data_IF_622829380935
#
_entry.id   IF_622829380935
#
_cell.length_a   1.000
_cell.length_b   1.000
_cell.length_c   1.000
_cell.angle_alpha   90.00
_cell.angle_beta   90.00
_cell.angle_gamma   90.00
#
_symmetry.space_group_name_H-M   'P 1'
#
loop_
_entity.id
_entity.type
_entity.pdbx_description
1 polymer ?
#
# COMPACT_ATOMS: atom_id res chain seq x y z
N UNK A 1 -12.14 -31.10 -76.59
CA UNK A 1 -13.22 -30.29 -75.65
C UNK A 1 -13.04 -31.42 -74.45
N UNK A 2 -12.29 -31.81 -73.22
CA UNK A 2 -12.98 -31.29 -72.36
C UNK A 2 -11.94 -30.76 -70.97
N UNK A 3 -10.94 -30.23 -71.44
CA UNK A 3 -9.53 -29.85 -70.67
C UNK A 3 -9.87 -28.68 -70.38
N UNK A 4 -10.31 -27.66 -71.35
CA UNK A 4 -10.12 -26.00 -71.58
C UNK A 4 -11.45 -25.56 -70.57
N UNK A 5 -12.73 -25.80 -70.43
CA UNK A 5 -13.90 -25.63 -69.66
C UNK A 5 -13.31 -25.93 -68.03
N UNK A 6 -12.42 -26.84 -67.92
CA UNK A 6 -12.00 -26.87 -65.84
C UNK A 6 -10.98 -25.94 -65.29
N UNK A 7 -10.05 -25.11 -66.46
CA UNK A 7 -9.01 -24.12 -66.12
C UNK A 7 -9.85 -22.83 -66.14
N UNK A 8 -10.87 -22.22 -66.79
CA UNK A 8 -11.26 -21.23 -66.87
C UNK A 8 -12.63 -21.29 -65.61
N UNK A 9 -12.65 -22.33 -65.13
CA UNK A 9 -13.71 -22.17 -63.78
C UNK A 9 -13.50 -21.91 -62.59
N UNK A 10 -12.02 -22.17 -62.38
CA UNK A 10 -11.64 -22.39 -61.17
C UNK A 10 -10.51 -20.56 -61.19
N UNK A 11 -10.25 -20.20 -62.27
CA UNK A 11 -10.23 -18.51 -62.77
C UNK A 11 -11.06 -17.56 -62.06
N UNK A 12 -11.76 -17.86 -62.44
CA UNK A 12 -13.11 -17.12 -61.51
C UNK A 12 -13.64 -17.45 -60.36
N UNK A 13 -13.65 -18.71 -59.77
CA UNK A 13 -13.70 -18.57 -58.33
C UNK A 13 -12.48 -18.39 -57.44
N UNK A 14 -11.65 -17.88 -58.34
CA UNK A 14 -10.46 -17.25 -57.59
C UNK A 14 -10.26 -15.70 -57.49
N UNK A 15 -11.31 -14.90 -57.80
CA UNK A 15 -11.28 -12.95 -58.70
C UNK A 15 -12.60 -12.39 -58.29
N UNK A 16 -13.48 -14.00 -57.91
CA UNK A 16 -14.97 -12.77 -57.40
C UNK A 16 -15.41 -13.71 -55.92
N UNK A 17 -14.95 -13.39 -54.93
CA UNK A 17 -14.80 -13.43 -53.61
C UNK A 17 -14.91 -11.35 -52.83
N UNK A 18 -15.57 -11.49 -53.56
CA UNK A 18 -15.61 -9.85 -52.67
C UNK A 18 -14.82 -9.19 -51.62
N UNK A 19 -13.69 -9.03 -52.14
CA UNK A 19 -12.66 -8.22 -50.90
C UNK A 19 -13.88 -6.66 -50.79
N UNK A 20 -15.14 -6.85 -50.55
CA UNK A 20 -15.25 -5.20 -49.73
C UNK A 20 -14.19 -4.77 -49.22
N UNK A 21 -13.81 -3.50 -49.69
CA UNK A 21 -12.54 -2.71 -48.97
C UNK A 21 -13.17 -2.54 -47.95
N UNK A 22 -12.75 -3.14 -46.66
CA UNK A 22 -12.47 -3.27 -45.51
C UNK A 22 -11.24 -1.92 -45.41
N UNK A 23 -11.63 -1.13 -45.50
CA UNK A 23 -10.16 -0.43 -44.73
C UNK A 23 -9.71 -0.86 -43.64
N UNK A 24 -8.56 -2.02 -43.92
CA UNK A 24 -7.65 -2.80 -43.21
C UNK A 24 -7.14 -1.54 -41.88
N UNK A 25 -7.94 -0.98 -41.10
CA UNK A 25 -7.26 0.14 -40.41
C UNK A 25 -5.72 -1.21 -40.07
N UNK A 26 -4.84 -0.02 -39.79
CA UNK A 26 -3.16 -0.77 -39.76
C UNK A 26 -3.56 -0.06 -38.26
N UNK A 27 -4.26 -0.36 -37.29
CA UNK A 27 -4.17 -0.31 -35.82
C UNK A 27 -2.86 -1.02 -35.28
N UNK A 28 -1.73 -0.46 -34.81
CA UNK A 28 0.23 -0.45 -35.14
C UNK A 28 0.32 -0.30 -33.48
N UNK A 29 1.43 -0.18 -33.20
CA UNK A 29 2.29 -0.13 -31.88
C UNK A 29 2.84 1.75 -31.90
N UNK A 30 2.30 2.17 -33.19
CA UNK A 30 2.60 3.54 -33.08
C UNK A 30 1.04 4.70 -32.22
N UNK A 31 0.24 4.08 -32.62
CA UNK A 31 -1.12 4.42 -31.90
C UNK A 31 -1.41 4.00 -30.56
N UNK A 32 -0.48 3.25 -30.08
CA UNK A 32 -0.66 2.88 -28.70
C UNK A 32 -1.00 3.13 -27.53
N UNK A 33 -2.31 3.29 -26.61
CA UNK A 33 -2.33 4.28 -25.35
C UNK A 33 -0.96 4.37 -24.57
N UNK A 34 -0.55 5.38 -23.73
CA UNK A 34 0.76 5.58 -22.99
C UNK A 34 0.14 5.06 -21.71
N UNK A 35 0.77 4.02 -20.59
CA UNK A 35 0.38 4.24 -18.73
C UNK A 35 1.69 5.02 -18.46
N UNK A 36 1.53 6.10 -17.53
CA UNK A 36 1.99 6.41 -16.88
C UNK A 36 1.81 6.59 -15.43
N UNK A 37 3.01 6.64 -14.65
CA UNK A 37 3.04 6.97 -13.29
C UNK A 37 3.97 7.84 -12.79
N UNK A 38 3.73 9.09 -12.47
CA UNK A 38 5.09 10.22 -12.30
C UNK A 38 5.35 10.59 -13.13
N UNK A 39 6.98 10.12 -13.09
CA UNK A 39 7.64 10.61 -14.77
C UNK A 39 8.09 8.84 -15.58
N UNK A 40 7.54 7.82 -14.92
CA UNK A 40 7.69 6.87 -15.69
C UNK A 40 6.46 6.44 -16.53
N UNK A 41 6.84 6.16 -17.95
CA UNK A 41 5.74 6.06 -18.64
C UNK A 41 6.26 4.70 -19.58
N UNK A 42 5.30 3.99 -20.24
CA UNK A 42 5.52 2.51 -20.74
C UNK A 42 4.62 2.76 -22.45
N UNK A 43 4.31 2.29 -22.96
CA UNK A 43 3.43 2.51 -24.30
C UNK A 43 3.22 0.90 -24.35
N UNK A 44 1.62 0.61 -24.65
CA UNK A 44 1.22 -0.48 -24.58
C UNK A 44 1.35 -1.29 -25.83
N UNK A 45 1.23 -2.97 -26.05
CA UNK A 45 1.55 -3.35 -26.99
C UNK A 45 0.01 -3.79 -27.54
N UNK A 46 0.19 -3.63 -29.49
CA UNK A 46 -0.77 -4.14 -29.73
C UNK A 46 -1.27 -5.26 -29.99
N UNK A 47 -2.33 -5.85 -29.29
CA UNK A 47 -3.16 -7.41 -29.74
C UNK A 47 -3.66 -7.59 -30.66
N UNK A 48 -4.66 -7.34 -30.71
CA UNK A 48 -5.75 -7.78 -31.91
C UNK A 48 -6.61 -6.42 -32.18
N UNK A 49 -6.99 -6.53 -33.44
CA UNK A 49 -8.45 -5.10 -33.71
C UNK A 49 -9.84 -6.31 -33.83
N UNK A 50 -10.83 -5.47 -33.92
CA UNK A 50 -11.67 -6.15 -34.01
C UNK A 50 -12.51 -6.85 -32.16
N UNK A 51 -14.07 -7.19 -32.48
CA UNK A 51 -13.95 -8.05 -31.29
C UNK A 51 -13.69 -9.34 -31.76
N UNK A 52 -12.26 -9.93 -31.20
CA UNK A 52 -11.55 -10.78 -31.47
C UNK A 52 -11.79 -11.78 -30.10
N UNK A 53 -12.20 -13.27 -29.60
CA UNK A 53 -11.51 -14.18 -28.50
C UNK A 53 -9.94 -13.97 -28.57
N UNK A 54 -9.35 -13.53 -27.64
CA UNK A 54 -8.29 -13.68 -26.91
C UNK A 54 -7.60 -15.13 -26.93
N UNK A 55 -6.40 -15.18 -27.23
CA UNK A 55 -6.13 -16.87 -27.33
C UNK A 55 -4.79 -16.51 -26.26
N UNK A 56 -4.55 -17.40 -25.17
CA UNK A 56 -3.23 -17.42 -24.71
C UNK A 56 -2.08 -17.51 -25.43
N UNK A 57 -1.85 -17.59 -26.19
CA UNK A 57 -0.89 -17.68 -27.45
C UNK A 57 -0.36 -16.49 -27.98
N UNK A 58 -1.67 -15.87 -28.05
CA UNK A 58 -1.75 -13.76 -28.34
C UNK A 58 -1.47 -13.72 -27.63
N UNK A 59 -1.74 -13.46 -25.95
CA UNK A 59 -1.47 -12.63 -24.91
C UNK A 59 0.02 -12.90 -24.66
N UNK A 60 0.37 -14.09 -24.64
CA UNK A 60 2.03 -14.27 -24.24
C UNK A 60 2.61 -13.35 -25.19
N UNK A 61 2.22 -14.13 -26.05
CA UNK A 61 3.50 -13.51 -27.38
C UNK A 61 3.78 -11.77 -27.38
N UNK A 62 2.63 -11.18 -27.00
CA UNK A 62 2.42 -9.77 -27.00
C UNK A 62 3.19 -9.40 -25.56
N UNK A 63 3.02 -10.35 -24.50
CA UNK A 63 3.62 -9.63 -23.38
C UNK A 63 4.96 -9.79 -23.29
N UNK A 64 5.34 -10.69 -24.20
CA UNK A 64 7.13 -10.88 -24.46
C UNK A 64 7.34 -9.40 -25.03
N UNK A 65 6.80 -9.21 -25.32
CA UNK A 65 7.28 -7.06 -26.29
C UNK A 65 7.27 -6.48 -25.39
N UNK A 66 6.47 -6.62 -24.47
CA UNK A 66 5.25 -5.55 -23.61
C UNK A 66 6.74 -5.22 -22.29
N UNK A 67 6.54 -4.15 -22.75
CA UNK A 67 7.66 -2.95 -21.29
C UNK A 67 6.70 -3.01 -19.88
N UNK A 68 7.62 -3.73 -18.57
CA UNK A 68 7.24 -3.50 -17.23
C UNK A 68 6.78 -2.26 -17.11
N UNK A 69 5.83 -1.74 -16.86
CA UNK A 69 5.53 -0.43 -15.63
C UNK A 69 5.88 -0.64 -14.30
N UNK A 70 6.77 -0.22 -13.32
CA UNK A 70 6.91 -0.81 -12.33
C UNK A 70 6.53 0.77 -11.35
N UNK A 71 5.19 0.11 -10.45
CA UNK A 71 4.74 1.30 -9.77
C UNK A 71 5.40 0.53 -7.77
N UNK A 72 5.59 2.08 -7.29
CA UNK A 72 5.85 1.92 -5.90
C UNK A 72 4.45 1.70 -5.33
N UNK A 73 4.56 0.78 -4.12
CA UNK A 73 3.47 0.59 -3.45
C UNK A 73 1.98 1.87 -3.34
N UNK A 74 1.12 1.26 -3.56
CA UNK A 74 0.02 2.52 -3.61
C UNK A 74 0.02 3.33 -4.59
N UNK A 75 1.21 3.25 -5.80
CA UNK A 75 1.59 3.79 -6.55
C UNK A 75 0.40 3.29 -8.18
N UNK A 76 -0.31 4.50 -8.26
CA UNK A 76 -1.13 4.06 -9.33
C UNK A 76 -0.95 4.62 -10.81
N UNK A 77 -1.05 3.71 -11.83
CA UNK A 77 -0.65 3.90 -13.05
C UNK A 77 -2.10 4.71 -13.83
N UNK A 78 -2.01 5.51 -14.73
CA UNK A 78 -2.93 6.14 -15.45
C UNK A 78 -2.71 5.64 -16.63
N UNK A 79 -3.82 4.99 -18.02
CA UNK A 79 -3.48 5.59 -19.43
C UNK A 79 -4.21 6.26 -19.70
N UNK A 80 -3.65 6.71 -20.53
CA UNK A 80 -3.60 8.08 -22.03
C UNK A 80 -3.77 7.54 -23.10
N UNK A 81 -5.23 8.04 -23.08
CA UNK A 81 -5.19 7.57 -24.99
C UNK A 81 -4.68 8.37 -25.90
N UNK A 82 -4.30 7.63 -27.41
CA UNK A 82 -4.21 8.25 -28.44
C UNK A 82 -5.13 9.50 -28.62
N UNK A 83 -4.59 10.53 -29.60
CA UNK A 83 -5.51 11.02 -30.20
C UNK A 83 -6.84 10.91 -31.01
N UNK A 84 -6.84 9.72 -31.57
CA UNK A 84 -7.77 9.00 -32.38
C UNK A 84 -8.41 8.00 -31.51
N UNK A 85 -8.26 8.05 -30.28
CA UNK A 85 -9.08 6.62 -29.74
C UNK A 85 -10.04 7.45 -28.86
N UNK A 86 -10.68 6.97 -28.44
CA UNK A 86 -12.30 6.68 -27.48
C UNK A 86 -12.60 5.65 -26.84
N UNK A 87 -13.57 5.60 -25.61
CA UNK A 87 -14.30 4.98 -24.82
C UNK A 87 -13.48 3.56 -24.75
N UNK A 88 -12.72 3.66 -23.60
CA UNK A 88 -11.55 2.62 -22.90
C UNK A 88 -12.18 1.83 -22.18
N UNK A 89 -11.60 0.52 -22.10
CA UNK A 89 -12.23 -0.79 -21.06
C UNK A 89 -10.49 -1.59 -20.56
N UNK A 90 -10.60 -1.19 -19.13
CA UNK A 90 -9.61 -1.86 -18.39
C UNK A 90 -10.29 -3.35 -18.21
N UNK A 91 -9.16 -4.13 -18.34
CA UNK A 91 -9.71 -5.59 -17.51
C UNK A 91 -8.24 -6.26 -17.46
N UNK A 92 -8.02 -6.96 -16.06
CA UNK A 92 -6.65 -8.09 -16.01
C UNK A 92 -6.85 -9.43 -17.03
N UNK A 93 -5.57 -9.42 -17.36
CA UNK A 93 -5.85 -11.33 -18.12
C UNK A 93 -5.23 -12.18 -16.71
N UNK A 94 -6.01 -13.37 -16.35
CA UNK A 94 -5.48 -14.20 -15.34
C UNK A 94 -4.27 -15.66 -16.88
N UNK A 95 -3.26 -15.59 -16.81
CA UNK A 95 -2.55 -16.20 -17.54
C UNK A 95 -2.39 -18.06 -17.22
N UNK A 96 -2.75 -18.12 -15.93
CA UNK A 96 -3.54 -19.37 -16.03
C UNK A 96 -4.47 -20.09 -16.08
N UNK A 97 -5.69 -19.26 -16.08
CA UNK A 97 -7.13 -19.62 -16.76
C UNK A 97 -7.25 -19.52 -18.21
N UNK A 98 -6.29 -18.49 -18.31
CA UNK A 98 -6.25 -17.78 -20.05
C UNK A 98 -7.49 -17.24 -20.26
N UNK A 99 -7.89 -16.31 -19.23
CA UNK A 99 -9.57 -15.61 -19.18
C UNK A 99 -9.52 -14.13 -18.82
N UNK A 100 -9.98 -13.44 -19.65
CA UNK A 100 -10.22 -11.90 -19.25
C UNK A 100 -11.06 -12.21 -17.59
N UNK A 101 -10.29 -11.30 -17.09
CA UNK A 101 -11.43 -10.90 -15.70
C UNK A 101 -11.95 -9.43 -15.46
N UNK A 102 -12.74 -9.05 -14.87
CA UNK A 102 -13.66 -8.31 -14.77
C UNK A 102 -13.34 -7.00 -15.20
N UNK A 103 -14.09 -6.25 -16.65
CA UNK A 103 -13.88 -5.65 -17.15
C UNK A 103 -14.21 -4.34 -16.56
N UNK A 104 -13.71 -3.27 -16.33
CA UNK A 104 -13.76 -1.58 -15.42
C UNK A 104 -13.86 -1.11 -16.68
N UNK A 105 -14.58 0.18 -16.71
CA UNK A 105 -14.79 1.51 -16.99
C UNK A 105 -13.90 2.63 -16.17
N UNK A 106 -12.76 2.71 -16.09
CA UNK A 106 -11.90 3.50 -15.78
C UNK A 106 -10.47 3.47 -16.22
N UNK A 107 -9.79 4.31 -16.06
CA UNK A 107 -8.33 4.87 -17.09
C UNK A 107 -7.09 4.24 -15.75
N UNK A 108 -7.51 3.84 -14.67
CA UNK A 108 -6.75 4.18 -13.93
C UNK A 108 -6.33 2.14 -13.38
N UNK A 109 -5.12 1.85 -13.78
CA UNK A 109 -4.56 0.85 -12.81
C UNK A 109 -4.32 0.76 -11.38
N UNK A 110 -5.02 0.05 -10.24
CA UNK A 110 -4.66 0.66 -8.95
C UNK A 110 -3.53 -0.12 -8.51
N UNK A 111 -2.31 0.21 -7.77
CA UNK A 111 -1.27 -0.11 -7.33
C UNK A 111 -1.85 -0.48 -6.01
N UNK A 112 -1.29 -1.83 -5.97
CA UNK A 112 -1.22 -2.83 -4.82
C UNK A 112 0.07 -3.31 -3.87
N UNK A 113 -0.08 -3.76 -2.89
CA UNK A 113 1.02 -3.86 -1.79
C UNK A 113 1.81 -5.00 -2.23
N UNK A 114 0.82 -6.30 -2.40
CA UNK A 114 1.16 -7.57 -2.13
C UNK A 114 1.75 -8.37 -3.32
N UNK A 115 1.58 -8.48 -4.58
CA UNK A 115 1.22 -8.77 -5.88
C UNK A 115 2.50 -8.51 -6.76
N UNK A 116 3.85 -9.19 -6.44
CA UNK A 116 5.11 -8.35 -6.96
C UNK A 116 5.26 -9.07 -7.95
N UNK A 117 4.50 -10.25 -9.03
CA UNK A 117 5.01 -10.49 -10.38
C UNK A 117 3.63 -10.21 -10.94
N UNK A 118 4.15 -9.80 -12.61
CA UNK A 118 4.08 -8.73 -13.27
C UNK A 118 2.69 -9.50 -13.84
N UNK A 119 1.51 -8.26 -13.76
CA UNK A 119 0.25 -8.30 -14.04
C UNK A 119 -0.11 -7.86 -15.72
N UNK A 120 -0.87 -8.39 -16.37
CA UNK A 120 -1.03 -8.60 -17.57
C UNK A 120 -2.64 -7.70 -17.91
N UNK A 121 -2.89 -6.73 -18.40
CA UNK A 121 -3.45 -5.32 -18.23
C UNK A 121 -4.22 -5.57 -20.22
N UNK A 122 -5.07 -5.79 -20.42
CA UNK A 122 -5.49 -5.71 -21.63
C UNK A 122 -6.73 -3.87 -21.75
N UNK A 123 -6.42 -3.39 -22.18
CA UNK A 123 -6.61 -2.01 -22.88
C UNK A 123 -7.52 -1.92 -24.14
N UNK A 124 -8.75 -2.02 -23.77
CA UNK A 124 -9.84 -2.01 -25.02
C UNK A 124 -10.04 -0.78 -25.64
N UNK A 125 -9.84 0.07 -26.73
CA UNK A 125 -10.36 1.19 -27.56
C UNK A 125 -10.97 1.21 -28.66
N UNK A 126 -11.81 2.14 -28.60
CA UNK A 126 -12.27 2.41 -30.19
C UNK A 126 -10.93 3.20 -30.73
N UNK A 127 -10.63 3.07 -32.31
CA UNK A 127 -9.79 3.62 -32.83
C UNK A 127 -11.11 4.28 -34.45
N UNK A 128 -10.69 5.73 -34.77
CA UNK A 128 -11.96 5.86 -35.19
C UNK A 128 -13.20 5.16 -35.61
N UNK A 129 -14.16 4.83 -34.90
CA UNK A 129 -14.95 4.27 -34.61
C UNK A 129 -14.72 2.72 -34.41
N UNK A 130 -13.78 1.90 -34.40
CA UNK A 130 -13.75 0.14 -34.25
C UNK A 130 -12.60 -0.01 -33.18
N UNK A 131 -13.34 -1.15 -32.91
CA UNK A 131 -12.57 -2.11 -31.91
C UNK A 131 -11.45 -2.32 -31.40
N UNK A 132 -9.99 -1.94 -31.12
CA UNK A 132 -8.73 -2.49 -31.07
C UNK A 132 -8.35 -2.84 -28.86
N UNK A 133 -7.50 -3.82 -29.30
CA UNK A 133 -7.20 -4.17 -27.88
C UNK A 133 -5.50 -3.92 -28.15
N UNK A 134 -5.07 -3.51 -26.99
CA UNK A 134 -3.78 -3.71 -26.50
C UNK A 134 -3.54 -3.88 -25.34
N UNK A 135 -2.30 -4.36 -24.96
CA UNK A 135 -1.66 -4.92 -23.89
C UNK A 135 -0.50 -4.07 -23.11
N UNK A 136 -0.41 -4.16 -21.43
CA UNK A 136 0.86 -3.41 -20.58
C UNK A 136 1.09 -4.36 -19.48
N UNK A 137 1.78 -4.23 -19.37
CA UNK A 137 2.25 -5.03 -18.00
C UNK A 137 2.96 -4.38 -16.93
N UNK A 138 2.20 -4.50 -15.95
CA UNK A 138 2.28 -3.65 -14.30
C UNK A 138 2.97 -4.40 -13.56
N UNK A 139 4.36 -4.06 -12.66
CA UNK A 139 4.67 -4.84 -11.84
C UNK A 139 4.94 -3.61 -10.55
N UNK A 140 4.16 -4.25 -9.48
CA UNK A 140 4.61 -3.65 -7.77
C UNK A 140 6.51 -4.04 -7.49
N UNK A 141 6.77 -2.83 -7.06
CA UNK A 141 7.82 -2.69 -6.41
C UNK A 141 7.88 -3.88 -5.07
N UNK A 142 8.69 -4.79 -4.74
CA UNK A 142 8.90 -5.05 -3.66
C UNK A 142 10.38 -4.48 -2.71
N UNK A 143 9.81 -3.46 -1.96
CA UNK A 143 10.71 -2.25 -1.28
C UNK A 143 10.71 -2.64 -0.14
N UNK A 144 9.86 -3.17 0.73
CA UNK A 144 9.90 -4.21 2.42
C UNK A 144 10.20 -5.69 2.19
N UNK A 145 11.22 -6.21 2.87
CA UNK A 145 10.72 -7.82 2.73
C UNK A 145 9.77 -8.38 3.58
N UNK A 146 8.97 -7.51 3.94
CA UNK A 146 8.03 -7.92 5.07
C UNK A 146 6.63 -7.68 4.11
N UNK A 147 6.84 -6.95 2.83
CA UNK A 147 5.50 -6.16 2.24
C UNK A 147 4.80 -7.03 1.85
N UNK A 148 4.70 -8.40 1.53
CA UNK A 148 3.99 -9.50 0.84
C UNK A 148 3.07 -10.14 2.09
N UNK A 149 3.23 -9.61 3.38
CA UNK A 149 2.84 -10.03 4.47
C UNK A 149 1.58 -8.62 4.65
N UNK A 150 1.50 -7.70 4.12
CA UNK A 150 0.70 -6.75 4.65
C UNK A 150 -0.83 -6.64 3.69
N UNK A 151 -1.70 -6.13 4.14
CA UNK A 151 -2.87 -6.04 4.08
C UNK A 151 -2.98 -5.02 2.51
N UNK A 152 -3.75 -4.97 1.56
CA UNK A 152 -3.88 -3.84 0.81
C UNK A 152 -4.81 -3.02 0.58
N UNK A 153 -5.64 -3.19 1.41
CA UNK A 153 -6.47 -2.62 2.04
C UNK A 153 -5.88 -1.15 3.71
N UNK A 154 -5.79 -0.39 3.11
CA UNK A 154 -5.49 0.92 4.25
C UNK A 154 -6.08 0.78 5.06
N UNK A 155 -7.84 0.71 4.71
CA UNK A 155 -8.66 0.66 6.25
C UNK A 155 -8.18 -0.47 7.56
N UNK A 156 -7.19 -1.79 7.27
CA UNK A 156 -7.05 -2.89 7.81
C UNK A 156 -5.84 -2.10 8.57
N UNK A 157 -5.40 -2.77 9.28
CA UNK A 157 -4.05 -3.52 10.66
C UNK A 157 -3.58 -4.23 9.40
N UNK A 158 -2.27 -4.67 9.33
CA UNK A 158 -1.52 -5.75 8.72
C UNK A 158 -0.64 -6.45 10.83
N UNK A 159 -0.95 -7.35 11.29
CA UNK A 159 -0.46 -8.19 12.17
C UNK A 159 0.72 -8.71 11.16
N UNK A 160 1.79 -8.87 11.60
CA UNK A 160 2.93 -9.53 10.99
C UNK A 160 3.56 -9.55 12.47
N UNK A 161 3.87 -11.16 12.57
CA UNK A 161 4.48 -12.05 13.76
C UNK A 161 5.32 -12.81 13.70
N UNK A 162 6.50 -12.83 14.12
CA UNK A 162 7.36 -13.47 13.96
C UNK A 162 8.22 -14.11 15.59
N UNK A 163 7.88 -15.29 15.21
CA UNK A 163 7.83 -16.44 16.24
C UNK A 163 9.07 -18.07 15.82
N UNK A 164 9.47 -18.27 16.95
CA UNK A 164 10.29 -19.53 17.10
C UNK A 164 9.42 -20.83 16.75
N UNK A 165 9.76 -21.57 16.32
CA UNK A 165 9.06 -22.82 15.91
C UNK A 165 8.43 -23.33 16.62
N UNK A 166 8.56 -23.33 18.20
CA UNK A 166 7.88 -23.93 19.31
C UNK A 166 6.73 -22.82 20.21
N UNK A 167 7.01 -21.38 19.51
CA UNK A 167 6.17 -20.30 19.95
C UNK A 167 4.61 -20.06 18.99
N UNK A 168 4.01 -21.65 19.13
CA UNK A 168 2.68 -20.92 18.17
C UNK A 168 1.68 -20.02 19.23
N UNK A 169 1.62 -19.23 18.28
CA UNK A 169 0.62 -18.09 18.93
C UNK A 169 -1.07 -18.78 18.82
N UNK A 170 -1.30 -19.73 19.90
CA UNK A 170 -2.35 -20.68 20.11
C UNK A 170 -3.63 -19.53 20.57
N UNK A 171 -4.70 -19.32 20.06
CA UNK A 171 -5.62 -18.80 20.26
C UNK A 171 -6.05 -17.49 19.60
N UNK A 172 -5.07 -16.79 18.89
CA UNK A 172 -5.12 -15.38 18.26
C UNK A 172 -6.35 -15.43 17.01
N UNK A 173 -7.54 -14.52 16.92
CA UNK A 173 -8.67 -14.73 15.82
C UNK A 173 -7.65 -14.01 14.38
N UNK A 174 -7.52 -15.41 13.41
CA UNK A 174 -6.89 -14.81 12.16
C UNK A 174 -7.90 -14.09 11.30
N UNK A 175 -7.57 -13.01 11.02
CA UNK A 175 -8.44 -12.71 10.24
C UNK A 175 -9.86 -11.50 10.48
N UNK A 176 -9.38 -11.00 11.34
CA UNK A 176 -11.22 -10.22 12.07
C UNK A 176 -11.36 -8.99 10.72
N UNK A 177 -12.68 -8.32 11.01
CA UNK A 177 -12.83 -7.25 9.74
C UNK A 177 -12.37 -6.03 9.75
N UNK A 178 -11.40 -6.27 10.73
CA UNK A 178 -10.27 -4.86 10.84
C UNK A 178 -9.12 -4.89 10.96
N UNK A 179 -8.38 -6.01 10.63
CA UNK A 179 -7.19 -6.52 10.65
C UNK A 179 -6.80 -7.94 10.03
N UNK A 180 -5.58 -8.11 9.45
CA UNK A 180 -5.27 -9.95 8.62
C UNK A 180 -4.13 -9.93 10.26
N UNK A 181 -3.23 -11.38 9.89
CA UNK A 181 -2.44 -11.82 10.83
C UNK A 181 -1.83 -13.11 9.95
N UNK A 182 -0.49 -12.09 9.59
CA UNK A 182 0.44 -13.10 9.10
C UNK A 182 1.44 -13.26 10.40
N UNK A 183 2.16 -15.05 10.08
CA UNK A 183 2.72 -15.41 11.17
C UNK A 183 3.87 -16.15 10.61
N UNK A 184 5.16 -15.59 10.88
CA UNK A 184 6.22 -16.23 10.42
C UNK A 184 7.40 -16.92 11.64
N UNK A 185 7.36 -18.16 11.28
CA UNK A 185 8.36 -18.87 12.48
C UNK A 185 9.45 -19.71 11.49
N UNK A 186 10.55 -19.50 13.07
CA UNK A 186 11.99 -19.90 12.60
C UNK A 186 12.83 -19.05 13.21
N UNK A 187 14.14 -20.03 13.42
CA UNK A 187 15.25 -19.70 14.51
C UNK A 187 15.60 -17.90 14.30
N UNK A 188 15.66 -17.20 15.34
CA UNK A 188 15.93 -15.70 15.38
C UNK A 188 17.05 -15.30 14.22
N UNK A 189 17.80 -16.17 13.78
CA UNK A 189 19.38 -15.37 13.10
C UNK A 189 18.30 -15.57 11.41
N UNK A 190 17.64 -16.76 11.15
CA UNK A 190 17.01 -17.06 9.82
C UNK A 190 15.86 -15.47 9.35
N UNK A 191 15.38 -15.30 10.33
CA UNK A 191 14.14 -14.56 10.35
C UNK A 191 15.19 -13.23 10.60
N UNK A 192 16.33 -12.60 10.99
CA UNK A 192 17.02 -11.50 10.79
C UNK A 192 17.41 -11.40 9.41
N UNK A 193 17.78 -12.36 8.65
CA UNK A 193 18.15 -12.47 7.59
C UNK A 193 16.90 -12.42 6.33
N UNK A 194 15.79 -12.62 6.66
CA UNK A 194 14.48 -12.62 5.84
C UNK A 194 14.46 -11.48 5.52
N UNK A 195 14.17 -10.68 7.05
CA UNK A 195 13.38 -9.74 7.07
C UNK A 195 14.36 -8.36 8.05
N UNK A 196 15.40 -7.97 7.13
CA UNK A 196 16.79 -7.45 7.58
C UNK A 196 16.24 -5.81 7.86
N UNK A 197 15.30 -5.26 7.47
CA UNK A 197 14.90 -3.97 7.51
C UNK A 197 13.63 -3.82 9.04
N UNK A 198 13.53 -4.87 9.64
CA UNK A 198 12.81 -4.77 10.71
C UNK A 198 13.33 -4.66 11.88
N UNK A 199 15.10 -4.92 11.90
CA UNK A 199 15.87 -4.69 13.22
C UNK A 199 15.52 -5.76 14.35
N UNK A 200 15.22 -6.81 14.15
CA UNK A 200 14.43 -7.69 14.96
C UNK A 200 16.00 -8.58 15.79
N UNK A 201 15.62 -7.88 16.89
CA UNK A 201 16.55 -8.81 18.18
C UNK A 201 16.33 -9.72 19.44
N UNK A 202 14.77 -9.99 19.09
CA UNK A 202 14.37 -11.34 20.30
C UNK A 202 12.76 -11.12 19.30
N UNK A 203 12.87 -12.73 19.52
CA UNK A 203 11.00 -13.64 19.59
C UNK A 203 10.91 -13.83 20.66
N UNK A 204 9.08 -13.52 20.85
CA UNK A 204 8.62 -13.02 19.59
C UNK A 204 8.75 -12.06 19.49
N UNK A 205 9.02 -11.32 18.29
CA UNK A 205 8.42 -9.93 17.32
C UNK A 205 6.59 -9.42 17.15
N UNK A 206 6.10 -8.59 17.22
CA UNK A 206 5.08 -8.27 16.78
C UNK A 206 5.53 -6.62 16.34
N UNK A 207 4.77 -6.96 15.14
CA UNK A 207 4.82 -6.02 14.16
C UNK A 207 3.24 -5.30 14.01
N UNK A 208 2.83 -4.48 14.23
CA UNK A 208 1.36 -3.60 13.86
C UNK A 208 1.94 -2.42 12.89
N UNK A 209 0.95 -2.59 11.44
CA UNK A 209 1.58 -1.66 10.31
C UNK A 209 0.13 -1.27 9.90
N UNK A 210 -0.40 -0.01 9.44
CA UNK A 210 -1.35 0.46 9.02
C UNK A 210 -0.86 0.92 7.06
N UNK A 211 -0.85 0.33 5.93
CA UNK A 211 -0.46 0.48 5.29
C UNK A 211 1.01 -0.32 5.00
N UNK A 212 2.23 0.73 4.60
CA UNK A 212 3.11 0.62 5.08
C UNK A 212 3.95 1.14 6.39
N UNK A 213 3.05 2.00 7.14
CA UNK A 213 3.96 2.44 8.32
C UNK A 213 3.90 1.23 9.34
N UNK A 214 4.83 1.06 9.87
CA UNK A 214 4.62 0.47 10.87
C UNK A 214 4.51 1.59 12.48
N UNK A 215 3.10 0.95 12.89
CA UNK A 215 2.63 1.70 13.81
C UNK A 215 2.66 0.84 15.43
N UNK A 216 3.13 0.11 15.53
CA UNK A 216 3.26 -0.73 16.68
C UNK A 216 4.74 -1.52 16.62
N UNK A 217 5.51 -2.39 17.57
CA UNK A 217 6.00 -3.24 17.41
C UNK A 217 6.31 -3.54 19.31
N UNK A 218 6.14 -4.53 20.01
CA UNK A 218 6.26 -5.59 20.86
C UNK A 218 7.08 -6.53 20.77
N UNK A 219 7.53 -7.16 21.70
CA UNK A 219 8.32 -8.15 21.62
C UNK A 219 6.97 -9.09 23.63
N UNK A 220 6.39 -8.60 23.62
CA UNK A 220 5.13 -9.03 24.49
C UNK A 220 3.84 -9.54 23.74
N UNK A 221 3.60 -10.78 23.78
CA UNK A 221 2.64 -10.93 23.48
C UNK A 221 0.94 -10.91 24.02
N UNK A 222 1.17 -10.70 25.18
CA UNK A 222 0.09 -10.34 26.18
C UNK A 222 -0.71 -8.79 25.56
N UNK A 223 0.82 -7.91 25.74
CA UNK A 223 0.10 -6.51 24.97
C UNK A 223 -0.17 -6.68 23.61
N UNK A 224 -0.30 -7.33 22.75
CA UNK A 224 -1.23 -7.74 21.59
C UNK A 224 -2.40 -7.97 21.65
N UNK A 225 -2.30 -9.46 22.68
CA UNK A 225 -3.51 -9.77 22.47
C UNK A 225 -4.54 -8.40 23.62
N UNK A 226 -4.11 -7.68 24.31
CA UNK A 226 -4.80 -6.59 25.16
C UNK A 226 -5.15 -5.78 23.59
N UNK A 227 -4.92 -5.13 22.87
CA UNK A 227 -4.90 -4.08 21.99
C UNK A 227 -6.15 -4.65 21.21
N UNK A 228 -5.97 -6.14 20.92
CA UNK A 228 -7.39 -6.76 19.82
C UNK A 228 -8.49 -6.72 21.04
N UNK A 229 -8.65 -7.11 22.17
CA UNK A 229 -9.49 -7.72 22.80
C UNK A 229 -10.42 -6.50 23.87
N UNK A 230 -9.24 -5.13 24.67
CA UNK A 230 -9.74 -4.33 25.18
C UNK A 230 -9.37 -2.97 25.04
N UNK A 231 -10.15 -1.79 25.55
CA UNK A 231 -9.18 -0.60 25.15
C UNK A 231 -8.79 -0.25 26.63
N UNK A 232 -7.59 0.10 26.75
CA UNK A 232 -6.43 -0.19 27.75
C UNK A 232 -6.24 1.70 27.75
N UNK A 233 -5.50 2.21 28.90
CA UNK A 233 -5.03 3.48 29.27
C UNK A 233 -3.71 3.46 29.91
N UNK A 234 -2.54 3.44 29.08
CA UNK A 234 -1.53 3.46 29.52
C UNK A 234 -0.82 4.79 29.79
N UNK A 235 -0.45 5.29 30.96
CA UNK A 235 0.02 6.02 32.07
C UNK A 235 1.51 6.79 32.02
N UNK A 236 1.89 7.59 31.50
CA UNK A 236 3.13 7.87 31.09
C UNK A 236 3.82 9.20 32.07
N UNK A 237 4.66 9.66 33.04
CA UNK A 237 4.73 10.78 33.68
C UNK A 237 6.21 10.94 33.57
N UNK A 238 6.84 11.98 33.80
CA UNK A 238 8.01 12.49 33.31
C UNK A 238 7.95 14.32 34.28
N UNK A 239 9.06 14.31 34.49
CA UNK A 239 9.29 15.99 34.96
C UNK A 239 10.62 16.37 34.48
N UNK A 240 11.23 17.70 34.98
CA UNK A 240 12.51 18.26 35.10
C UNK A 240 12.60 19.29 35.89
N UNK A 241 13.49 20.75 35.82
CA UNK A 241 13.65 21.75 37.06
C UNK A 241 12.04 22.60 36.41
N UNK A 242 11.16 22.78 35.22
CA UNK A 242 10.54 23.65 35.19
C UNK A 242 8.93 22.93 34.78
N UNK A 243 8.80 21.56 34.37
CA UNK A 243 7.50 21.19 33.99
C UNK A 243 7.09 19.61 34.37
N UNK A 244 6.17 19.67 35.07
CA UNK A 244 5.41 18.42 35.22
C UNK A 244 4.86 17.85 34.24
N UNK A 245 4.81 16.65 33.92
CA UNK A 245 3.92 16.18 32.16
C UNK A 245 3.23 14.78 32.67
N UNK A 246 2.10 14.69 32.76
CA UNK A 246 1.06 13.08 32.62
C UNK A 246 0.90 13.20 31.27
N UNK A 247 1.16 12.05 30.69
CA UNK A 247 0.42 11.60 29.35
C UNK A 247 -0.31 10.38 29.88
N UNK A 248 -1.29 10.20 29.26
CA UNK A 248 -2.47 9.04 29.06
C UNK A 248 -2.44 8.62 27.78
N UNK A 249 -2.15 7.49 27.14
CA UNK A 249 -2.20 6.99 25.77
C UNK A 249 -3.68 6.02 25.93
N UNK A 250 -4.86 6.24 25.49
CA UNK A 250 -6.07 5.44 25.91
C UNK A 250 -6.15 4.57 24.36
N UNK A 251 -5.52 3.45 23.75
CA UNK A 251 -5.46 2.54 23.22
C UNK A 251 -6.30 1.09 22.90
N UNK A 252 -6.14 0.54 21.62
CA UNK A 252 -7.24 -0.37 21.48
C UNK A 252 -6.57 -0.62 19.92
N UNK A 253 -7.37 -1.68 19.16
CA UNK A 253 -6.97 -1.90 18.00
C UNK A 253 -7.22 -0.98 17.29
N UNK A 254 -9.05 -0.31 17.47
CA UNK A 254 -9.52 0.76 16.59
C UNK A 254 -9.43 2.00 17.29
N UNK A 255 -8.71 2.30 18.24
CA UNK A 255 -8.61 3.69 19.17
C UNK A 255 -7.00 4.08 19.91
N UNK A 256 -7.29 5.08 19.48
CA UNK A 256 -5.52 5.79 19.65
C UNK A 256 -5.57 6.93 20.13
N UNK A 257 -6.44 7.25 21.22
CA UNK A 257 -6.71 8.46 21.80
C UNK A 257 -5.47 8.93 23.21
N UNK A 258 -4.84 9.99 22.82
CA UNK A 258 -3.97 10.79 23.47
C UNK A 258 -3.86 11.43 24.02
N UNK A 259 -4.03 11.55 25.77
CA UNK A 259 -3.89 13.27 26.68
C UNK A 259 -3.30 13.64 27.15
N UNK A 260 -2.67 14.65 27.11
CA UNK A 260 -1.46 15.40 27.62
C UNK A 260 -2.03 16.43 29.02
N UNK A 261 -1.96 16.59 29.89
CA UNK A 261 -1.58 16.99 31.53
C UNK A 261 -0.08 18.03 31.50
N UNK A 262 0.19 18.95 31.27
CA UNK A 262 1.66 19.54 31.31
C UNK A 262 1.33 21.12 32.34
N UNK A 263 1.95 20.79 33.52
CA UNK A 263 2.18 21.66 34.41
C UNK A 263 3.54 22.00 34.52
N UNK A 264 3.61 23.83 34.44
CA UNK A 264 4.50 24.99 34.69
C UNK A 264 4.70 25.00 36.37
N UNK A 265 6.04 24.76 36.52
CA UNK A 265 6.44 25.03 37.93
C UNK A 265 7.70 25.90 38.16
N UNK A 266 8.22 26.00 37.12
CA UNK A 266 9.11 27.40 36.55
C UNK A 266 8.42 28.81 37.18
N UNK A 267 9.85 29.64 37.16
CA UNK A 267 9.40 31.10 37.54
C UNK A 267 9.25 32.27 36.16
N UNK A 268 9.97 31.68 35.76
CA UNK A 268 9.46 32.73 34.41
C UNK A 268 8.73 33.24 33.67
N UNK A 269 8.18 34.60 33.24
CA UNK A 269 7.09 34.05 32.34
C UNK A 269 7.06 33.55 31.11
N UNK A 270 5.82 33.05 30.37
CA UNK A 270 5.98 32.34 29.61
C UNK A 270 4.90 33.33 28.67
N UNK A 271 5.18 33.93 27.29
CA UNK A 271 4.49 34.43 27.18
C UNK A 271 4.06 34.34 25.01
N UNK A 272 4.42 33.08 25.20
CA UNK A 272 4.10 32.69 23.67
C UNK A 272 3.50 31.39 23.70
N UNK A 273 2.35 31.04 22.90
CA UNK A 273 1.88 29.20 22.76
C UNK A 273 3.27 28.90 22.65
N UNK A 274 3.27 27.10 23.39
CA UNK A 274 3.79 26.29 23.70
C UNK A 274 3.57 25.18 23.02
N UNK A 275 4.81 24.72 21.73
CA UNK A 275 4.54 23.94 20.74
C UNK A 275 4.95 22.22 21.47
N UNK A 276 4.00 21.86 21.67
CA UNK A 276 4.65 20.32 22.14
C UNK A 276 4.46 18.89 21.46
N UNK A 277 5.22 18.14 21.30
CA UNK A 277 5.88 17.04 20.59
C UNK A 277 6.01 15.75 21.58
N UNK A 278 5.34 14.79 21.26
CA UNK A 278 5.65 13.72 21.95
C UNK A 278 6.95 12.52 20.82
N UNK A 279 7.68 12.31 21.48
CA UNK A 279 8.72 11.47 20.57
C UNK A 279 9.29 10.25 20.93
N UNK A 280 8.93 9.19 20.11
CA UNK A 280 9.41 7.53 20.59
C UNK A 280 11.18 7.51 19.90
N UNK A 281 11.47 6.00 19.89
CA UNK A 281 12.94 6.17 19.36
C UNK A 281 12.97 6.30 17.71
N UNK A 282 11.93 5.79 16.99
CA UNK A 282 11.63 6.28 15.53
C UNK A 282 10.32 7.01 15.17
N UNK A 283 10.19 7.52 15.67
CA UNK A 283 8.72 8.49 15.41
C UNK A 283 8.49 9.86 16.38
N UNK A 284 8.05 10.74 15.48
CA UNK A 284 7.12 11.92 16.48
C UNK A 284 5.59 12.21 15.92
N UNK A 285 5.37 13.42 17.00
CA UNK A 285 3.99 13.50 16.80
C UNK A 285 4.02 15.02 17.29
N UNK A 286 3.66 16.13 16.70
CA UNK A 286 3.46 17.13 16.85
C UNK A 286 1.81 17.19 17.82
N UNK A 287 1.77 17.24 18.96
CA UNK A 287 0.52 17.04 19.39
C UNK A 287 -0.78 18.16 19.54
N UNK A 288 0.06 19.41 19.94
CA UNK A 288 -0.59 20.35 19.81
C UNK A 288 0.15 21.90 19.72
N UNK A 289 -0.36 22.68 19.59
CA UNK A 289 0.11 24.22 20.22
C UNK A 289 -1.21 24.67 21.00
N UNK A 290 -0.41 25.82 22.55
CA UNK A 290 -1.41 26.49 23.08
C UNK A 290 -0.47 26.69 23.78
N UNK A 291 -1.58 28.02 25.21
CA UNK A 291 -1.11 29.01 25.51
C UNK A 291 -1.46 28.10 27.15
N UNK A 292 -0.47 28.62 28.33
CA UNK A 292 -0.79 28.11 29.87
C UNK A 292 -2.06 28.44 30.02
N UNK A 293 -2.79 27.68 30.78
CA UNK A 293 -4.69 28.29 31.32
C UNK A 293 -3.97 27.80 32.91
N UNK A 294 -3.56 29.04 33.71
CA UNK A 294 -3.24 28.92 35.25
C UNK A 294 -2.31 28.22 35.45
N UNK A 295 -1.03 27.84 34.34
CA UNK A 295 0.25 27.05 34.47
C UNK A 295 -0.20 25.97 34.15
N UNK A 296 -0.95 25.42 33.46
CA UNK A 296 -1.46 24.34 33.04
C UNK A 296 -1.96 23.76 31.82
N UNK A 297 -1.73 23.19 30.64
CA UNK A 297 -1.32 23.05 29.45
C UNK A 297 -2.26 21.93 29.37
N UNK A 298 -3.37 21.75 28.55
CA UNK A 298 -3.88 20.45 28.25
C UNK A 298 -4.01 20.19 26.83
N UNK A 299 -4.04 19.30 26.30
CA UNK A 299 -3.91 18.81 24.86
C UNK A 299 -4.56 17.35 24.48
N UNK A 300 -4.67 16.95 23.80
CA UNK A 300 -6.04 15.86 22.87
C UNK A 300 -6.04 15.41 21.39
N UNK A 301 -5.49 14.07 21.03
CA UNK A 301 -5.95 14.13 19.65
C UNK A 301 -5.29 12.48 19.67
N UNK A 302 -5.33 12.02 18.49
CA UNK A 302 -5.10 10.45 18.23
C UNK A 302 -3.37 10.16 18.12
N UNK A 303 -3.17 9.57 18.67
CA UNK A 303 -1.68 8.67 18.45
C UNK A 303 -1.26 8.49 16.67
N UNK A 304 0.07 8.68 16.32
CA UNK A 304 0.08 8.07 14.86
C UNK A 304 0.67 6.57 15.07
N UNK A 305 0.74 6.33 16.39
CA UNK A 305 1.41 4.72 16.54
C UNK A 305 0.46 4.30 18.03
N UNK A 306 0.49 3.19 18.45
CA UNK A 306 0.22 2.38 19.38
C UNK A 306 1.55 2.04 19.87
N UNK A 307 1.60 2.46 21.65
CA UNK A 307 2.53 2.41 22.28
C UNK A 307 2.64 1.16 23.25
N UNK A 308 3.76 0.39 23.17
CA UNK A 308 4.77 -0.11 24.17
C UNK A 308 4.79 -0.26 25.58
N UNK A 309 4.87 -0.56 26.79
CA UNK A 309 5.03 -0.43 28.35
C UNK A 309 6.74 0.02 27.62
N UNK A 310 7.54 -0.65 26.91
CA UNK A 310 8.99 -0.57 27.00
C UNK A 310 9.24 0.34 26.02
N UNK A 311 8.67 1.18 25.62
CA UNK A 311 8.92 2.44 24.67
C UNK A 311 9.69 3.38 25.55
N UNK A 312 10.86 4.06 25.14
CA UNK A 312 11.34 5.01 25.87
C UNK A 312 10.66 6.39 24.52
N UNK A 313 10.02 7.29 25.74
CA UNK A 313 8.59 8.33 25.15
C UNK A 313 9.72 9.67 25.91
N UNK A 314 9.93 10.56 24.87
CA UNK A 314 10.40 11.97 25.66
C UNK A 314 9.38 12.83 24.67
N UNK A 315 8.89 14.31 25.57
CA UNK A 315 8.17 15.14 25.30
C UNK A 315 9.31 16.53 25.38
N UNK A 316 8.71 17.11 24.14
CA UNK A 316 9.39 18.14 23.66
C UNK A 316 8.58 19.23 23.73
N UNK A 317 8.96 20.13 24.89
CA UNK A 317 8.16 21.50 24.74
C UNK A 317 8.85 22.43 24.11
N UNK A 318 8.62 23.38 23.41
CA UNK A 318 9.48 24.73 22.90
C UNK A 318 8.33 25.86 22.75
N UNK A 319 8.49 27.35 22.86
CA UNK A 319 8.43 28.18 23.20
C UNK A 319 9.03 29.57 23.63
N UNK A 320 9.22 30.61 22.95
CA UNK A 320 10.09 31.51 23.62
C UNK A 320 11.57 31.77 22.83
N UNK A 321 11.44 30.39 21.96
CA UNK A 321 13.00 30.29 21.21
C UNK A 321 13.50 29.31 22.29
N UNK A 322 13.08 28.39 23.61
CA UNK A 322 13.58 27.66 24.04
C UNK A 322 13.06 26.19 23.71
N UNK A 323 13.60 25.32 24.22
CA UNK A 323 13.84 24.12 23.99
C UNK A 323 13.98 23.22 25.42
N UNK A 324 12.74 22.45 25.78
CA UNK A 324 12.76 21.48 26.99
C UNK A 324 12.53 20.24 26.65
N UNK A 325 13.14 18.79 26.82
CA UNK A 325 12.85 17.49 26.72
C UNK A 325 13.00 17.07 28.17
N UNK A 326 11.50 16.31 28.03
CA UNK A 326 10.87 15.51 29.90
C UNK A 326 11.06 13.96 29.04
N UNK A 327 12.15 13.61 29.65
CA UNK A 327 11.85 11.91 29.19
C UNK A 327 10.24 11.58 30.37
N UNK A 328 9.82 10.39 29.62
CA UNK A 328 8.47 9.69 30.30
C UNK A 328 8.67 8.48 30.60
N UNK A 329 8.68 7.88 31.92
CA UNK A 329 8.53 6.67 32.33
C UNK A 329 6.86 6.39 32.31
N UNK A 330 7.09 5.19 32.25
CA UNK A 330 5.33 4.60 32.58
C UNK A 330 5.47 4.01 33.51
N UNK A 331 3.99 3.96 34.05
CA UNK A 331 3.53 4.45 35.42
C UNK A 331 2.52 3.09 36.02
N UNK A 332 1.70 2.47 34.96
CA UNK A 332 0.64 1.77 34.92
C UNK A 332 -0.59 1.56 33.74
N UNK A 333 -1.61 0.81 33.61
CA UNK A 333 -2.66 1.08 32.93
C UNK A 333 -3.62 1.66 34.08
N UNK A 334 -4.71 1.90 33.91
CA UNK A 334 -6.08 2.66 34.28
C UNK A 334 -6.93 1.82 33.33
#
# INVERSE_FOLDING_TARGET
>A
MPAAIIILSIFFLNTFIDSDKEEKIKASDSEAPVIHAGNKKVKAVFLSSGETNLTKKMVADAAKKAAVLRLAPYENGEVQLAENQDRMFLSEWDPIAGKELKKQDWYQIEGTINRFEPIIYLIRVNIDGRPATYLTKVQMLNVYSYQKHLNPDLTKHSFFILSDEEGKIDNFSFNEPGYITSQVNGPLAELQNMYPDLGIEKLPSIYIFNGLNRIFKSEDMDEMRSLTTEVKTHVYEGANGNWQVQFNAEQGIYKRNAEFFITYKGTEPITEDIDISLEGEHWGWGAAEGSLQSGILAASGETPVFLSKSDKLSIVLRWDGKEERIALGYKGEK
#
